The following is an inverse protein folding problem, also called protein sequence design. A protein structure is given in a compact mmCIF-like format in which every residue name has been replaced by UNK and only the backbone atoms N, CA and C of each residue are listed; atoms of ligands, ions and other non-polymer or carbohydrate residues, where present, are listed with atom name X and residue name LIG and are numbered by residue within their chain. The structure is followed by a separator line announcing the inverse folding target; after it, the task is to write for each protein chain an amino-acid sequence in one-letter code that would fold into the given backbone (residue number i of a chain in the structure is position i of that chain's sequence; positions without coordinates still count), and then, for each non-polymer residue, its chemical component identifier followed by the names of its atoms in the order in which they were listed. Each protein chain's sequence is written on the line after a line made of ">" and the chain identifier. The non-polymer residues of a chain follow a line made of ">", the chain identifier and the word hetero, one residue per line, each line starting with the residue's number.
data_IF_842603136280
#
_entry.id   IF_842603136280
#
_cell.length_a   1.000
_cell.length_b   1.000
_cell.length_c   1.000
_cell.angle_alpha   90.00
_cell.angle_beta   90.00
_cell.angle_gamma   90.00
#
_symmetry.space_group_name_H-M   'P 1'
#
loop_
_entity.id
_entity.type
_entity.pdbx_description
1 polymer ?
#
# COMPACT_ATOMS: atom_id res chain seq x y z
N UNK A 1 0.30 4.97 6.29
CA UNK A 1 -0.01 3.76 6.03
C UNK A 1 -0.50 2.90 6.52
N UNK A 2 0.11 2.60 7.93
CA UNK A 2 -1.03 1.54 8.69
C UNK A 2 -2.06 2.45 9.45
N UNK A 3 -2.37 3.13 9.33
CA UNK A 3 -3.71 4.50 9.62
C UNK A 3 -4.65 4.58 8.33
N UNK A 4 -3.72 4.32 7.15
CA UNK A 4 -4.66 4.68 6.08
C UNK A 4 -5.60 3.37 5.48
N UNK A 5 -4.69 2.28 6.09
CA UNK A 5 -5.75 0.89 5.77
C UNK A 5 -5.61 0.40 7.00
N UNK A 6 -6.68 0.54 8.07
CA UNK A 6 -6.68 -0.25 9.65
C UNK A 6 -6.90 -1.62 8.96
N UNK A 7 -6.51 -2.82 9.54
CA UNK A 7 -6.51 -4.17 9.20
C UNK A 7 -6.31 -4.65 8.12
N UNK A 8 -6.32 -4.00 7.01
CA UNK A 8 -6.70 -4.91 5.53
C UNK A 8 -5.08 -4.78 4.97
N UNK A 9 -3.97 -4.53 6.08
CA UNK A 9 -2.60 -5.00 5.54
C UNK A 9 -2.03 -6.58 5.88
N UNK A 10 -2.21 -7.64 4.99
CA UNK A 10 -1.49 -8.65 5.11
C UNK A 10 -0.20 -8.47 5.70
N UNK A 11 0.74 -7.82 5.12
CA UNK A 11 2.08 -7.97 5.57
C UNK A 11 2.54 -6.94 5.61
N UNK A 12 3.77 -6.20 6.32
CA UNK A 12 4.59 -5.15 6.16
C UNK A 12 4.64 -4.35 4.59
N UNK A 13 4.78 -2.99 4.65
CA UNK A 13 5.21 -2.05 4.15
C UNK A 13 6.32 -2.37 3.23
N UNK A 14 6.52 -2.87 1.98
CA UNK A 14 7.83 -2.83 1.49
C UNK A 14 8.14 -1.47 0.68
N UNK A 15 8.94 -0.88 0.89
CA UNK A 15 9.31 0.40 0.64
C UNK A 15 10.52 0.33 -0.25
N UNK A 16 10.48 0.73 -1.88
CA UNK A 16 11.37 0.70 -2.65
C UNK A 16 11.58 1.85 -3.04
N UNK A 17 13.35 2.57 -3.27
CA UNK A 17 13.28 3.78 -3.76
C UNK A 17 14.47 3.84 -4.68
N UNK A 18 13.47 3.98 -6.25
CA UNK A 18 14.18 4.00 -6.99
C UNK A 18 14.49 5.19 -7.79
N UNK A 19 16.41 5.57 -8.10
CA UNK A 19 16.21 6.96 -8.15
C UNK A 19 15.41 8.21 -7.57
N UNK A 20 14.85 8.93 -8.14
CA UNK A 20 13.93 9.74 -7.56
C UNK A 20 12.48 9.55 -7.40
N UNK A 21 11.84 8.25 -7.33
CA UNK A 21 10.69 7.84 -7.52
C UNK A 21 10.53 6.92 -6.61
N UNK A 22 9.34 6.88 -5.44
CA UNK A 22 9.88 6.68 -4.14
C UNK A 22 8.15 5.40 -4.49
N UNK A 23 9.00 4.14 -4.69
CA UNK A 23 7.72 2.97 -4.64
C UNK A 23 7.32 2.59 -3.61
N UNK A 24 6.27 2.33 -3.21
CA UNK A 24 5.26 1.60 -2.30
C UNK A 24 4.83 0.72 -2.23
N UNK A 25 4.81 -0.62 -2.11
CA UNK A 25 4.49 -2.03 -2.28
C UNK A 25 3.93 -2.11 -1.05
N UNK A 26 2.00 -2.29 -1.01
CA UNK A 26 1.72 -3.23 -0.05
C UNK A 26 1.15 -4.04 -0.36
N UNK A 27 0.92 -5.58 0.44
CA UNK A 27 0.25 -6.64 0.07
C UNK A 27 -1.48 -5.93 1.50
N UNK A 28 -2.45 -6.38 -0.02
CA UNK A 28 -3.66 -6.03 1.29
C UNK A 28 -4.89 -6.86 0.78
N UNK A 29 -6.13 -7.04 2.31
CA UNK A 29 -6.67 -8.45 2.01
C UNK A 29 -8.05 -7.46 1.07
N UNK A 30 -8.72 -9.09 0.38
CA UNK A 30 -9.87 -8.49 -0.67
C UNK A 30 -11.03 -8.18 0.60
N UNK A 31 -10.74 -7.70 1.95
CA UNK A 31 -12.37 -7.53 2.41
C UNK A 31 -12.98 -6.12 2.06
N UNK A 32 -12.42 -4.94 1.28
CA UNK A 32 -12.74 -3.68 1.04
C UNK A 32 -12.83 -3.60 -0.94
N UNK A 33 -14.16 -3.09 -0.96
CA UNK A 33 -14.80 -3.08 -2.77
C UNK A 33 -13.47 -2.33 -3.21
N UNK A 34 -13.29 -2.83 -4.63
CA UNK A 34 -12.14 -2.24 -5.01
C UNK A 34 -12.12 -0.38 -5.42
N UNK A 35 -13.54 0.50 -5.47
CA UNK A 35 -13.73 1.31 -5.96
C UNK A 35 -13.40 2.31 -4.72
N UNK A 36 -12.90 1.64 -3.24
CA UNK A 36 -12.72 2.25 -2.22
C UNK A 36 -10.74 2.27 -1.89
N UNK A 37 -10.61 1.33 -2.67
CA UNK A 37 -8.98 1.19 -2.62
C UNK A 37 -8.06 1.82 -3.61
N UNK A 38 -9.20 2.56 -4.58
CA UNK A 38 -8.09 3.37 -6.07
C UNK A 38 -8.43 4.86 -5.26
N UNK A 39 -9.19 5.33 -4.64
CA UNK A 39 -9.35 6.05 -3.65
C UNK A 39 -8.57 6.73 -2.77
N UNK A 40 -8.22 5.74 -1.72
CA UNK A 40 -7.39 5.64 -1.10
C UNK A 40 -5.94 5.36 -1.59
N UNK A 41 -5.90 4.95 -2.49
CA UNK A 41 -4.00 5.03 -3.22
C UNK A 41 -3.90 6.64 -4.18
N UNK A 42 -5.30 6.82 -4.47
CA UNK A 42 -4.94 8.42 -5.19
C UNK A 42 -4.62 9.42 -4.33
N UNK A 43 -5.70 9.23 -3.25
CA UNK A 43 -5.20 10.10 -2.20
C UNK A 43 -3.75 9.94 -1.52
N UNK A 44 -3.10 9.23 -1.29
CA UNK A 44 -2.39 8.78 -0.97
C UNK A 44 -0.79 8.96 -1.51
N UNK A 45 -1.07 9.05 -3.01
CA UNK A 45 -0.05 9.02 -4.03
C UNK A 45 0.36 10.68 -3.73
N UNK A 46 -0.93 11.46 -4.18
CA UNK A 46 -1.25 12.57 -3.97
C UNK A 46 -0.74 12.89 -2.95
N UNK A 47 -1.31 13.13 -1.60
CA UNK A 47 -0.36 13.60 0.10
C UNK A 47 0.90 13.37 0.00
N UNK A 48 1.43 11.96 -0.49
CA UNK A 48 2.87 11.30 -0.42
C UNK A 48 3.64 12.50 -1.55
N UNK A 49 3.32 12.65 -2.99
CA UNK A 49 4.10 13.27 -4.08
C UNK A 49 4.41 14.67 -3.20
N UNK A 50 3.24 15.49 -3.04
CA UNK A 50 3.10 16.69 -2.58
C UNK A 50 4.20 17.18 -1.02
N UNK A 51 4.19 16.49 0.11
CA UNK A 51 4.59 16.41 1.18
C UNK A 51 6.53 15.97 0.91
N UNK A 52 6.99 14.48 -0.23
CA UNK A 52 7.97 14.36 0.11
C UNK A 52 8.53 15.01 -1.46
N UNK A 53 8.06 16.19 -2.22
CA UNK A 53 8.36 16.88 -3.40
C UNK A 53 8.95 15.84 -4.64
N UNK A 54 8.56 14.49 -4.34
CA UNK A 54 9.09 13.81 -5.60
C UNK A 54 7.81 12.71 -6.25
N UNK A 55 7.86 12.19 -7.25
CA UNK A 55 6.67 11.19 -7.86
C UNK A 55 6.78 9.93 -6.56
N UNK A 56 5.41 9.76 -6.27
CA UNK A 56 5.04 8.30 -5.30
C UNK A 56 4.35 7.55 -5.92
N UNK A 57 4.80 5.94 -6.02
CA UNK A 57 3.98 5.04 -7.03
C UNK A 57 3.31 4.25 -6.10
N UNK A 58 2.41 3.69 -5.60
CA UNK A 58 1.68 2.82 -5.09
C UNK A 58 1.37 1.67 -5.88
N UNK A 59 2.18 0.51 -5.56
CA UNK A 59 1.65 -1.04 -5.69
C UNK A 59 0.95 -1.73 -4.64
N UNK A 60 -0.54 -1.77 -5.20
CA UNK A 60 -1.55 -2.92 -4.46
C UNK A 60 -1.29 -4.09 -4.65
N UNK A 61 -0.83 -5.26 -3.51
CA UNK A 61 -1.24 -6.59 -4.30
C UNK A 61 -2.05 -7.15 -3.68
N UNK A 62 -3.62 -7.75 -4.09
CA UNK A 62 -4.13 -8.12 -3.13
C UNK A 62 -4.26 -9.71 -2.87
N UNK A 63 -4.41 -9.91 -1.30
CA UNK A 63 -4.44 -11.09 -1.23
C UNK A 63 -5.27 -11.71 -0.73
N UNK A 64 -6.09 -12.85 -0.65
CA UNK A 64 -7.85 -13.69 -0.24
C UNK A 64 -7.48 -13.37 1.41
N UNK A 65 -6.35 -13.76 1.85
CA UNK A 65 -5.80 -14.31 3.22
C UNK A 65 -4.46 -14.34 3.60
N UNK A 66 -4.09 -13.75 4.59
CA UNK A 66 -2.77 -13.89 5.21
C UNK A 66 -2.09 -14.64 5.04
N UNK A 67 -0.78 -14.62 4.32
CA UNK A 67 0.44 -15.53 3.65
C UNK A 67 0.77 -16.17 5.54
N UNK A 68 0.55 -17.42 5.24
CA UNK A 68 1.27 -17.68 6.82
C UNK A 68 2.38 -19.10 6.19
N UNK A 69 3.82 -18.54 6.61
CA UNK A 69 5.16 -19.45 6.35
C UNK A 69 4.84 -20.07 6.88
N UNK A 70 5.01 -20.34 8.18
CA UNK A 70 5.04 -21.37 9.13
C UNK A 70 4.63 -20.99 10.45
N UNK A 71 3.82 -22.03 10.69
CA UNK A 71 3.25 -22.54 12.46
C UNK A 71 4.50 -22.46 13.54
N UNK A 72 4.59 -21.60 14.62
CA UNK A 72 4.79 -21.88 15.73
C UNK A 72 4.50 -22.40 16.48
#
# INVERSE_FOLDING_TARGET
>A
MLGTFPGYLADLLILKRRAYELKVCALVLRQLPAHKFHLLVGYSETLLSHFYKRPVCLHLQTVPSKVVYKYF
#
